data_IF_444140312129
#
_entry.id   IF_444140312129
#
_cell.length_a   1.000
_cell.length_b   1.000
_cell.length_c   1.000
_cell.angle_alpha   90.00
_cell.angle_beta   90.00
_cell.angle_gamma   90.00
#
_symmetry.space_group_name_H-M   'P 1'
#
loop_
_entity.id
_entity.type
_entity.pdbx_description
1 polymer ?
#
# COMPACT_ATOMS: atom_id res chain seq x y z
N UNK A 1 5.55 -14.05 -29.56
CA UNK A 1 4.46 -14.75 -28.45
C UNK A 1 5.24 -14.37 -27.17
N UNK A 2 5.83 -14.45 -27.17
CA UNK A 2 6.71 -14.38 -25.44
C UNK A 2 6.66 -13.08 -25.44
N UNK A 3 6.79 -11.84 -26.06
CA UNK A 3 7.65 -10.56 -25.81
C UNK A 3 6.38 -10.06 -25.43
N UNK A 4 5.07 -10.32 -26.08
CA UNK A 4 3.80 -9.76 -26.30
C UNK A 4 2.82 -9.95 -25.22
N UNK A 5 3.89 -10.81 -24.34
CA UNK A 5 3.12 -11.65 -23.14
C UNK A 5 3.50 -10.91 -21.93
N UNK A 6 4.98 -11.09 -21.49
CA UNK A 6 5.50 -9.83 -21.26
C UNK A 6 5.27 -8.57 -20.74
N UNK A 7 4.49 -8.13 -22.02
CA UNK A 7 4.21 -6.48 -22.17
C UNK A 7 2.85 -6.84 -21.82
N UNK A 8 1.91 -7.28 -21.74
CA UNK A 8 0.67 -7.27 -21.36
C UNK A 8 0.93 -7.30 -19.78
N UNK A 9 1.93 -8.33 -19.55
CA UNK A 9 2.14 -8.36 -17.97
C UNK A 9 2.23 -7.26 -17.06
N UNK A 10 3.65 -6.78 -17.73
CA UNK A 10 3.58 -5.22 -17.30
C UNK A 10 3.06 -3.97 -17.20
N UNK A 11 2.33 -4.20 -17.87
CA UNK A 11 1.15 -2.96 -18.64
C UNK A 11 0.20 -3.35 -17.34
N UNK A 12 -0.34 -4.45 -16.93
CA UNK A 12 -1.76 -5.22 -16.20
C UNK A 12 -1.15 -4.64 -14.74
N UNK A 13 0.19 -5.14 -14.52
CA UNK A 13 1.12 -4.40 -12.97
C UNK A 13 0.94 -3.47 -12.81
N UNK A 14 1.42 -2.27 -13.72
CA UNK A 14 1.48 -1.02 -13.50
C UNK A 14 -0.03 0.06 -13.39
N UNK A 15 -0.87 -1.21 -14.37
CA UNK A 15 -2.32 -0.49 -13.83
C UNK A 15 -3.03 -0.74 -12.43
N UNK A 16 -2.27 -1.92 -11.94
CA UNK A 16 -2.76 -2.61 -10.42
C UNK A 16 -2.11 -1.80 -9.56
N UNK A 17 -0.90 -1.56 -9.68
CA UNK A 17 -0.33 -0.34 -8.69
C UNK A 17 -0.82 0.83 -9.09
N UNK A 18 -0.93 1.73 -9.86
CA UNK A 18 -1.84 2.77 -10.04
C UNK A 18 -3.34 2.94 -9.09
N UNK A 19 -4.30 1.73 -9.79
CA UNK A 19 -5.80 2.00 -9.05
C UNK A 19 -5.42 1.28 -8.09
N UNK A 20 -4.33 0.36 -7.51
CA UNK A 20 -4.58 0.44 -5.91
C UNK A 20 -3.79 1.41 -4.97
N UNK A 21 -3.00 2.21 -5.60
CA UNK A 21 -2.74 3.99 -5.18
C UNK A 21 -4.01 4.79 -5.04
N UNK A 22 -5.06 5.04 -6.28
CA UNK A 22 -5.97 5.72 -6.47
C UNK A 22 -6.97 5.28 -5.18
N UNK A 23 -6.98 3.98 -5.07
CA UNK A 23 -7.94 3.33 -3.75
C UNK A 23 -7.09 3.83 -2.31
N UNK A 24 -6.34 3.75 -1.96
CA UNK A 24 -5.27 4.16 -1.33
C UNK A 24 -6.02 5.60 -0.48
N UNK A 25 -5.58 6.62 -1.73
CA UNK A 25 -5.99 7.83 -1.40
C UNK A 25 -7.48 7.97 -1.11
N UNK A 26 -8.73 7.31 -1.78
CA UNK A 26 -9.94 7.44 -1.46
C UNK A 26 -10.21 6.95 -0.10
N UNK A 27 -9.81 6.12 0.81
CA UNK A 27 -9.57 5.34 1.87
C UNK A 27 -8.80 6.55 3.09
N UNK A 28 -7.71 7.12 2.87
CA UNK A 28 -7.27 7.56 3.41
C UNK A 28 -7.64 8.75 3.80
N UNK A 29 -8.96 9.60 2.37
CA UNK A 29 -9.34 10.50 2.70
C UNK A 29 -10.81 10.38 3.48
N UNK A 30 -11.11 9.38 3.88
CA UNK A 30 -12.63 8.64 4.27
C UNK A 30 -12.35 8.44 5.45
N UNK A 31 -11.46 7.79 5.85
CA UNK A 31 -11.20 7.06 7.13
C UNK A 31 -10.31 7.48 7.68
N UNK A 32 -9.67 7.73 9.09
CA UNK A 32 -8.79 7.69 9.45
C UNK A 32 -8.07 6.31 10.39
N UNK A 33 -7.68 6.09 8.80
CA UNK A 33 -6.49 5.21 9.45
C UNK A 33 -5.42 5.33 10.29
N UNK A 34 -5.26 4.57 11.22
CA UNK A 34 -3.92 4.33 12.17
C UNK A 34 -2.63 3.98 11.43
N UNK A 35 -1.47 4.71 11.02
CA UNK A 35 -0.79 3.95 10.35
C UNK A 35 -0.08 3.26 11.07
N UNK A 36 0.08 2.85 12.33
CA UNK A 36 0.81 1.83 13.00
C UNK A 36 -0.06 0.42 12.52
N UNK A 37 -1.58 0.13 12.91
CA UNK A 37 -2.42 -0.70 12.32
C UNK A 37 -1.71 -1.19 11.41
N UNK A 38 -1.97 -0.50 10.51
CA UNK A 38 -1.78 -0.90 9.36
C UNK A 38 -0.26 -1.25 8.87
N UNK A 39 0.85 -0.98 9.61
CA UNK A 39 2.25 -1.71 9.31
C UNK A 39 2.07 -3.12 10.22
N UNK A 40 1.78 -3.11 11.22
CA UNK A 40 1.96 -4.27 12.12
C UNK A 40 1.00 -5.31 11.05
N UNK A 41 -0.29 -4.78 11.11
CA UNK A 41 -1.47 -5.79 10.53
C UNK A 41 -0.72 -6.34 9.19
N UNK A 42 -0.30 -5.38 8.28
CA UNK A 42 0.58 -5.72 6.64
C UNK A 42 1.40 -7.14 6.63
N UNK A 43 2.85 -7.46 7.03
CA UNK A 43 3.28 -8.42 7.30
C UNK A 43 1.79 -9.56 8.38
N UNK A 44 1.02 -9.86 8.84
CA UNK A 44 0.21 -11.02 9.35
C UNK A 44 -0.79 -11.08 8.72
N UNK A 45 -0.86 -10.69 7.20
CA UNK A 45 -1.81 -11.22 6.21
C UNK A 45 -1.03 -12.05 5.48
N UNK A 46 0.33 -12.33 5.36
CA UNK A 46 1.31 -13.29 4.85
C UNK A 46 1.61 -13.99 6.03
N UNK A 47 2.18 -13.88 7.01
CA UNK A 47 2.44 -14.97 8.29
C UNK A 47 1.44 -15.97 8.94
N UNK A 48 0.56 -14.95 9.37
CA UNK A 48 -0.50 -15.99 9.90
C UNK A 48 -0.49 -16.96 8.96
N UNK A 49 -1.48 -16.89 7.78
CA UNK A 49 -1.67 -18.24 6.99
C UNK A 49 -0.36 -19.14 6.61
N UNK A 50 0.76 -18.46 6.60
CA UNK A 50 2.10 -19.49 6.28
C UNK A 50 2.68 -20.45 7.38
N UNK A 51 2.06 -20.31 8.52
CA UNK A 51 2.05 -20.72 9.64
C UNK A 51 0.96 -21.38 9.88
N UNK A 52 -0.27 -21.89 9.88
CA UNK A 52 -1.38 -22.16 10.36
C UNK A 52 -1.62 -23.11 8.84
N UNK A 53 -1.20 -23.00 7.86
CA UNK A 53 -1.42 -24.20 6.74
C UNK A 53 -0.13 -24.43 6.10
N UNK A 54 0.04 -25.42 6.23
CA UNK A 54 1.08 -26.10 5.33
C UNK A 54 1.21 -26.36 3.85
N UNK A 55 0.11 -26.20 3.21
CA UNK A 55 -0.44 -26.50 1.99
C UNK A 55 -1.09 -25.12 1.77
N UNK A 56 -0.84 -24.12 1.20
CA UNK A 56 -1.42 -22.71 0.77
C UNK A 56 -1.56 -23.32 -0.73
N UNK A 57 -2.75 -23.54 -1.23
CA UNK A 57 -3.18 -22.72 -2.72
C UNK A 57 -2.54 -21.77 -3.31
N UNK A 58 -2.16 -21.89 -4.74
CA UNK A 58 -1.37 -21.15 -5.12
C UNK A 58 -1.87 -20.07 -5.64
N UNK A 59 -3.46 -19.88 -5.78
CA UNK A 59 -4.01 -19.21 -6.03
C UNK A 59 -4.43 -18.30 -4.94
N UNK A 60 -4.72 -19.13 -3.84
CA UNK A 60 -5.04 -17.79 -2.82
C UNK A 60 -3.74 -17.27 -2.05
N UNK A 61 -2.54 -17.78 -2.21
CA UNK A 61 -1.33 -17.15 -2.50
C UNK A 61 -0.91 -15.93 -2.66
N UNK A 62 -1.36 -16.25 -4.00
CA UNK A 62 -1.04 -14.77 -5.13
C UNK A 62 -2.12 -13.56 -4.55
N UNK A 63 -3.13 -13.87 -3.87
CA UNK A 63 -4.14 -13.06 -3.49
C UNK A 63 -3.67 -12.37 -2.73
N UNK A 64 -3.35 -12.70 -1.62
CA UNK A 64 -2.96 -12.65 0.06
C UNK A 64 -1.38 -11.59 -0.23
N UNK A 65 -0.85 -12.23 -1.60
CA UNK A 65 0.36 -11.25 -1.61
C UNK A 65 -0.08 -10.08 -2.42
N UNK A 66 -1.05 -9.75 -3.44
CA UNK A 66 -1.74 -9.01 -3.77
C UNK A 66 -2.34 -7.87 -2.67
N UNK A 67 -2.77 -8.33 -1.91
CA UNK A 67 -3.67 -7.74 -0.29
C UNK A 67 -2.52 -7.06 -0.07
N UNK A 68 -1.22 -7.69 0.57
CA UNK A 68 -0.12 -7.69 1.38
C UNK A 68 0.46 -6.30 1.01
N UNK A 69 0.82 -6.43 -0.74
CA UNK A 69 1.21 -5.08 -1.49
C UNK A 69 0.32 -3.87 -1.07
N UNK A 70 -1.00 -3.56 -1.70
CA UNK A 70 -1.69 -2.49 -1.25
C UNK A 70 -1.86 -2.16 0.21
N UNK A 71 -1.70 -3.29 0.88
CA UNK A 71 -1.56 -2.97 2.70
C UNK A 71 -0.79 -2.23 2.84
N UNK A 72 0.45 -2.22 2.01
CA UNK A 72 1.99 -2.03 1.90
C UNK A 72 2.11 -0.43 1.61
N UNK A 73 1.50 -0.29 0.37
CA UNK A 73 1.10 1.05 -0.65
C UNK A 73 0.11 2.05 0.36
N UNK A 74 -0.68 1.60 0.84
CA UNK A 74 -1.59 2.19 1.93
C UNK A 74 -0.75 2.43 3.18
N UNK A 75 0.26 2.15 3.52
CA UNK A 75 1.41 2.45 4.52
C UNK A 75 2.03 3.52 4.06
N UNK A 76 2.69 3.71 3.44
CA UNK A 76 3.45 4.16 2.42
C UNK A 76 3.19 5.89 1.77
N UNK A 77 1.35 5.42 1.61
CA UNK A 77 0.93 6.92 1.32
C UNK A 77 0.13 7.81 2.81
N UNK A 78 0.03 7.17 3.55
CA UNK A 78 -0.38 7.46 5.09
C UNK A 78 1.05 8.30 5.14
N UNK A 79 2.08 7.77 4.97
CA UNK A 79 3.29 8.38 5.70
C UNK A 79 4.08 9.34 4.59
N UNK A 80 3.33 9.54 3.43
CA UNK A 80 3.71 10.56 2.42
C UNK A 80 3.07 11.86 3.18
N UNK A 81 1.03 11.54 3.17
CA UNK A 81 0.25 12.46 3.41
C UNK A 81 1.08 13.28 4.76
N UNK A 82 1.39 12.20 6.04
CA UNK A 82 1.81 13.09 7.00
C UNK A 82 3.21 14.08 6.91
N UNK A 83 4.35 13.49 5.79
CA UNK A 83 4.99 14.38 5.87
C UNK A 83 4.84 15.76 5.35
N UNK A 84 4.14 15.39 3.76
CA UNK A 84 3.77 16.64 3.11
C UNK A 84 3.16 17.75 4.57
N UNK A 85 2.03 17.40 5.33
CA UNK A 85 1.59 17.77 6.33
C UNK A 85 2.55 18.23 7.34
N UNK A 86 3.54 17.77 7.74
CA UNK A 86 4.44 18.20 8.43
C UNK A 86 5.25 19.33 8.06
N UNK A 87 5.95 19.07 6.75
CA UNK A 87 6.38 19.86 5.88
C UNK A 87 5.99 21.54 5.79
N UNK A 88 4.41 21.22 5.62
CA UNK A 88 3.52 22.15 5.67
C UNK A 88 3.21 23.01 6.91
N UNK A 89 3.47 22.52 7.63
CA UNK A 89 3.41 23.34 9.58
C UNK A 89 4.12 23.98 9.84
N UNK A 90 5.61 23.40 9.27
CA UNK A 90 7.15 23.61 9.50
C UNK A 90 7.89 25.30 8.56
N UNK A 91 7.01 25.27 7.21
CA UNK A 91 7.15 26.56 6.46
C UNK A 91 6.21 27.71 7.17
N UNK A 92 5.22 27.18 7.42
CA UNK A 92 4.15 27.93 8.37
C UNK A 92 4.90 28.36 9.60
N UNK A 93 5.03 27.99 10.36
CA UNK A 93 5.62 28.41 11.63
C UNK A 93 7.25 29.91 11.52
N UNK A 94 7.83 29.07 10.07
CA UNK A 94 9.34 30.04 9.74
C UNK A 94 8.51 31.45 9.27
N UNK A 95 7.23 31.40 8.93
CA UNK A 95 6.31 32.71 8.66
C UNK A 95 5.90 33.49 9.49
N UNK A 96 5.82 32.96 10.44
CA UNK A 96 5.26 33.60 11.77
C UNK A 96 6.11 34.25 12.94
N UNK A 97 7.66 33.51 12.42
CA UNK A 97 8.32 33.99 13.53
C UNK A 97 9.58 35.11 12.79
N UNK A 98 9.07 35.88 11.55
CA UNK A 98 9.56 36.35 11.03
C UNK A 98 8.20 38.11 10.86
#
# INVERSE_FOLDING_TARGET
MKVLTWLLYIILMMAFVLGSLGLCRKIIKKHKVNRWIIGFSAPLVLIIPKILFDNINPIVWTILVAIFIVLYLLFFEINREISETKGIKATMDIRKTR
#
